data_IF_474205790695
#
_entry.id   IF_474205790695
#
_cell.length_a   1.000
_cell.length_b   1.000
_cell.length_c   1.000
_cell.angle_alpha   90.00
_cell.angle_beta   90.00
_cell.angle_gamma   90.00
#
_symmetry.space_group_name_H-M   'P 1'
#
loop_
_entity.id
_entity.type
_entity.pdbx_description
1 polymer ?
#
# COMPACT_ATOMS: atom_id res chain seq x y z
N UNK A 1 -2.40 -2.61 19.11
CA UNK A 1 -2.25 -2.20 18.05
C UNK A 1 -2.04 -2.59 16.70
N UNK A 2 -2.51 -4.09 16.62
CA UNK A 2 -2.68 -4.79 15.24
C UNK A 2 -3.35 -4.89 14.57
N UNK A 3 -5.27 -4.38 15.24
CA UNK A 3 -6.32 -4.01 14.19
C UNK A 3 -6.26 -3.03 12.73
N UNK A 4 -5.37 -2.16 12.81
CA UNK A 4 -5.12 -0.56 11.86
C UNK A 4 -4.74 -2.05 11.03
N UNK A 5 -3.63 -2.77 11.01
CA UNK A 5 -2.96 -3.04 10.02
C UNK A 5 -3.81 -4.20 9.20
N UNK A 6 -4.23 -4.79 10.23
CA UNK A 6 -5.27 -6.29 9.88
C UNK A 6 -6.39 -5.26 8.98
N UNK A 7 -6.93 -4.47 9.23
CA UNK A 7 -8.13 -3.61 8.53
C UNK A 7 -7.85 -3.39 7.18
N UNK A 8 -6.40 -2.49 7.31
CA UNK A 8 -6.11 -1.90 5.85
C UNK A 8 -5.72 -2.61 5.16
N UNK A 9 -4.91 -4.21 5.38
CA UNK A 9 -4.70 -5.09 4.32
C UNK A 9 -5.95 -5.67 3.79
N UNK A 10 -6.72 -5.90 4.96
CA UNK A 10 -8.17 -6.50 4.60
C UNK A 10 -9.25 -5.87 3.49
N UNK A 11 -9.20 -4.68 3.72
CA UNK A 11 -10.34 -3.56 2.80
C UNK A 11 -9.08 -3.64 1.68
N UNK A 12 -7.84 -3.60 1.66
CA UNK A 12 -6.71 -3.40 0.33
C UNK A 12 -7.04 -4.57 -0.64
N UNK A 13 -7.46 -5.72 -0.22
CA UNK A 13 -6.92 -7.36 -0.54
C UNK A 13 -8.65 -7.42 -1.26
N UNK A 14 -9.63 -6.97 -0.13
CA UNK A 14 -11.06 -7.09 -1.06
C UNK A 14 -11.36 -5.92 -2.54
N UNK A 15 -10.82 -5.11 -2.11
CA UNK A 15 -10.52 -3.84 -3.15
C UNK A 15 -10.18 -4.08 -4.16
N UNK A 16 -9.16 -4.84 -3.95
CA UNK A 16 -8.56 -5.68 -5.50
C UNK A 16 -8.96 -6.52 -6.07
N UNK A 17 -9.34 -7.79 -4.93
CA UNK A 17 -9.97 -8.75 -6.07
C UNK A 17 -11.00 -8.60 -6.52
N UNK A 18 -11.87 -7.56 -5.62
CA UNK A 18 -13.71 -7.00 -6.47
C UNK A 18 -13.50 -6.23 -7.66
N UNK A 19 -12.29 -5.32 -7.81
CA UNK A 19 -12.10 -5.14 -8.95
C UNK A 19 -11.11 -6.03 -10.67
N UNK A 20 -10.13 -7.19 -10.09
CA UNK A 20 -10.23 -8.63 -10.96
C UNK A 20 -11.43 -9.12 -11.35
N UNK A 21 -11.93 -9.21 -10.54
CA UNK A 21 -13.60 -9.85 -10.77
C UNK A 21 -14.43 -9.29 -11.12
N UNK A 22 -14.13 -8.05 -11.34
CA UNK A 22 -15.07 -6.81 -12.21
C UNK A 22 -14.72 -6.47 -13.41
N UNK A 23 -12.97 -7.03 -13.60
CA UNK A 23 -12.31 -6.98 -15.01
C UNK A 23 -12.62 -7.82 -15.92
N UNK A 24 -12.94 -9.12 -15.24
CA UNK A 24 -12.84 -10.49 -16.50
C UNK A 24 -14.42 -10.31 -16.80
N UNK A 25 -15.62 -9.56 -16.01
CA UNK A 25 -16.93 -9.83 -16.21
C UNK A 25 -17.62 -8.81 -17.37
N UNK A 26 -18.14 -9.42 -18.27
CA UNK A 26 -18.71 -8.41 -19.26
C UNK A 26 -19.73 -7.09 -18.73
N UNK A 27 -19.25 -6.01 -18.86
CA UNK A 27 -19.78 -5.00 -18.78
C UNK A 27 -22.12 -5.45 -18.76
N UNK A 28 -22.45 -5.67 -17.75
CA UNK A 28 -24.07 -5.45 -16.82
C UNK A 28 -24.61 -4.46 -16.46
N UNK A 29 -25.28 -4.30 -16.15
CA UNK A 29 -26.42 -3.02 -15.32
C UNK A 29 -25.78 -3.25 -13.92
N UNK A 30 -25.57 -4.16 -13.16
CA UNK A 30 -25.10 -4.28 -11.74
C UNK A 30 -23.62 -4.30 -12.16
N UNK A 31 -23.01 -4.61 -12.68
CA UNK A 31 -21.96 -4.48 -12.70
C UNK A 31 -21.30 -2.63 -12.78
N UNK A 32 -22.29 -2.04 -13.63
CA UNK A 32 -22.02 -0.29 -13.68
C UNK A 32 -22.05 0.24 -12.03
N UNK A 33 -22.68 -0.65 -11.63
CA UNK A 33 -23.38 0.10 -10.10
C UNK A 33 -21.77 -0.49 -9.13
N UNK A 34 -21.53 -1.57 -9.21
CA UNK A 34 -20.42 -2.40 -8.34
C UNK A 34 -18.89 -1.93 -8.67
N UNK A 35 -18.47 -1.02 -10.19
CA UNK A 35 -17.51 -0.17 -10.53
C UNK A 35 -17.62 1.05 -9.80
N UNK A 36 -18.68 2.06 -9.62
CA UNK A 36 -18.94 2.95 -9.10
C UNK A 36 -18.83 2.64 -7.58
N UNK A 37 -19.10 1.98 -6.77
CA UNK A 37 -19.14 1.40 -5.28
C UNK A 37 -17.58 1.67 -5.32
N UNK A 38 -16.84 0.60 -6.09
CA UNK A 38 -15.34 0.28 -6.26
C UNK A 38 -14.48 1.49 -6.01
N UNK A 39 -15.14 2.62 -7.09
CA UNK A 39 -14.13 3.83 -7.21
C UNK A 39 -14.37 4.44 -6.31
N UNK A 40 -15.45 4.94 -5.28
CA UNK A 40 -15.65 5.69 -4.45
C UNK A 40 -14.91 5.28 -3.32
N UNK A 41 -15.24 4.01 -3.20
CA UNK A 41 -14.44 3.67 -1.92
C UNK A 41 -12.98 3.58 -1.90
N UNK A 42 -12.48 2.43 -3.07
CA UNK A 42 -10.91 2.76 -3.28
C UNK A 42 -10.21 4.46 -2.98
N UNK A 43 -11.04 5.15 -3.75
CA UNK A 43 -11.12 6.77 -3.20
C UNK A 43 -10.70 7.28 -2.17
N UNK A 44 -11.67 6.73 -1.16
CA UNK A 44 -11.60 7.27 -0.13
C UNK A 44 -10.82 6.02 0.78
N UNK A 45 -10.25 5.02 0.82
CA UNK A 45 -9.71 4.28 0.86
C UNK A 45 -7.95 4.77 1.35
N UNK A 46 -7.79 4.91 -0.29
CA UNK A 46 -6.63 5.68 -0.42
C UNK A 46 -6.54 7.02 0.21
N UNK A 47 -7.22 7.69 0.40
CA UNK A 47 -6.50 8.99 1.25
C UNK A 47 -6.57 8.65 2.44
N UNK A 48 -7.18 7.83 3.14
CA UNK A 48 -7.15 7.46 4.54
C UNK A 48 -6.12 6.43 5.06
N UNK A 49 -6.29 5.42 4.07
CA UNK A 49 -4.85 4.67 4.27
C UNK A 49 -3.39 5.87 3.54
N UNK A 50 -3.17 6.46 3.31
CA UNK A 50 -1.96 7.14 2.90
C UNK A 50 -1.74 7.87 4.36
N UNK A 51 -2.59 8.85 4.67
CA UNK A 51 -2.58 9.57 5.93
C UNK A 51 -2.20 8.34 7.14
N UNK A 52 -2.60 7.30 7.32
CA UNK A 52 -2.67 5.97 7.99
C UNK A 52 -0.84 5.80 7.75
N UNK A 53 -0.61 5.49 6.62
CA UNK A 53 0.59 5.01 6.56
C UNK A 53 1.62 6.43 6.89
N UNK A 54 1.41 7.40 6.21
CA UNK A 54 2.52 8.79 7.00
C UNK A 54 2.67 8.02 7.60
N UNK A 55 1.76 8.66 9.01
CA UNK A 55 1.48 8.92 11.09
C UNK A 55 2.53 7.51 11.29
N UNK A 56 2.44 6.61 10.39
CA UNK A 56 3.24 5.16 10.89
C UNK A 56 4.42 5.09 10.47
N UNK A 57 4.88 5.56 9.48
CA UNK A 57 6.37 6.13 9.13
C UNK A 57 7.12 7.10 9.84
N UNK A 58 6.31 8.05 10.72
CA UNK A 58 6.76 9.36 11.33
C UNK A 58 7.01 8.51 12.51
N UNK A 59 6.18 8.03 13.09
CA UNK A 59 6.25 6.91 14.74
C UNK A 59 7.45 6.38 14.58
N UNK A 60 7.48 5.58 13.18
CA UNK A 60 8.38 4.33 13.33
C UNK A 60 9.99 5.21 12.90
N UNK A 61 9.79 6.66 12.85
CA UNK A 61 11.18 7.11 12.92
C UNK A 61 11.66 7.74 14.26
N UNK A 62 10.30 7.93 14.41
CA UNK A 62 10.52 8.26 16.32
C UNK A 62 11.06 7.42 17.15
N UNK A 63 10.31 6.00 17.17
CA UNK A 63 11.32 4.96 17.98
C UNK A 63 12.43 4.29 17.41
N UNK A 64 12.73 4.12 16.21
CA UNK A 64 13.84 3.84 15.75
C UNK A 64 15.09 5.05 16.12
N UNK A 65 14.79 5.94 16.18
CA UNK A 65 15.96 7.20 16.56
C UNK A 65 16.39 7.01 17.91
N UNK A 66 15.09 6.94 18.78
CA UNK A 66 15.12 6.99 20.28
C UNK A 66 15.80 5.20 20.75
N UNK A 67 15.87 4.19 19.73
CA UNK A 67 16.50 2.89 19.85
C UNK A 67 17.77 3.13 19.62
N UNK A 68 18.29 3.52 18.63
CA UNK A 68 19.54 3.92 17.73
C UNK A 68 20.30 4.65 18.60
N UNK A 69 19.97 5.40 19.68
CA UNK A 69 20.18 6.78 20.76
C UNK A 69 20.80 5.86 21.73
N UNK A 70 19.63 5.04 21.57
CA UNK A 70 20.07 4.26 23.29
C UNK A 70 19.45 5.33 24.59
N UNK A 71 18.40 5.76 24.23
CA UNK A 71 17.37 6.63 25.00
C UNK A 71 16.50 5.98 25.83
N UNK A 72 15.53 4.71 25.04
CA UNK A 72 15.15 4.06 25.40
C UNK A 72 15.03 2.50 25.73
N UNK A 73 16.47 2.18 25.36
CA UNK A 73 16.84 0.51 24.59
C UNK A 73 16.51 -0.21 25.71
N UNK A 74 15.45 -0.67 26.91
CA UNK A 74 15.50 -1.85 27.69
C UNK A 74 15.85 -2.44 27.50
N UNK A 75 16.87 -3.13 26.24
CA UNK A 75 17.41 -4.35 25.98
C UNK A 75 16.88 -4.99 24.83
N UNK A 76 15.69 -4.30 24.44
CA UNK A 76 14.46 -5.29 23.38
C UNK A 76 14.56 -4.02 22.43
N UNK A 77 16.01 -3.46 21.57
CA UNK A 77 16.51 -3.04 20.47
C UNK A 77 16.05 -3.45 19.43
N UNK A 78 16.60 -4.60 19.17
CA UNK A 78 16.41 -5.45 18.00
C UNK A 78 15.21 -5.94 17.76
N UNK A 79 14.14 -6.85 18.62
CA UNK A 79 13.17 -7.14 18.46
C UNK A 79 12.45 -5.78 18.17
N UNK A 80 12.51 -4.73 19.03
CA UNK A 80 11.50 -3.02 18.36
C UNK A 80 11.82 -2.56 16.88
N UNK A 81 13.08 -2.91 16.99
CA UNK A 81 13.53 -2.53 15.14
C UNK A 81 12.96 -3.44 14.11
N UNK A 82 12.65 -4.93 14.29
CA UNK A 82 12.65 -5.96 13.83
C UNK A 82 10.47 -5.35 13.04
N UNK A 83 10.27 -5.13 14.33
CA UNK A 83 8.39 -5.55 14.59
C UNK A 83 8.62 -3.80 13.67
N UNK A 84 8.96 -2.70 14.17
CA UNK A 84 9.08 -1.01 13.40
C UNK A 84 9.09 -1.33 12.25
N UNK A 85 9.73 -2.00 11.50
CA UNK A 85 9.84 -1.90 9.76
C UNK A 85 9.05 -2.95 9.24
N UNK A 86 8.55 -3.87 9.68
CA UNK A 86 7.46 -5.62 9.68
C UNK A 86 6.11 -4.26 9.39
N UNK A 87 5.81 -2.90 10.48
CA UNK A 87 4.95 -2.22 10.57
C UNK A 87 4.89 -1.11 9.61
N UNK A 88 5.97 -0.90 9.32
CA UNK A 88 6.28 -0.06 8.14
C UNK A 88 6.13 -0.29 6.61
N UNK A 89 6.46 -1.59 6.91
CA UNK A 89 5.92 -2.24 5.10
C UNK A 89 4.74 -2.42 4.91
N UNK A 90 4.20 -3.13 6.44
CA UNK A 90 2.84 -3.49 6.03
C UNK A 90 2.19 -2.46 5.84
N UNK A 91 2.04 -1.14 6.18
CA UNK A 91 1.24 0.63 5.79
C UNK A 91 1.81 0.41 4.45
N UNK A 92 2.74 0.25 3.58
CA UNK A 92 3.05 0.13 2.34
C UNK A 92 2.74 -0.20 1.21
N UNK A 93 2.70 -1.78 2.00
CA UNK A 93 2.55 -2.61 0.49
C UNK A 93 1.06 -3.08 0.14
N UNK A 94 0.06 -2.53 1.04
CA UNK A 94 -1.47 -2.26 0.21
C UNK A 94 -1.78 -1.29 -0.94
N UNK A 95 -0.78 -0.06 -0.19
CA UNK A 95 -1.18 1.23 -0.93
C UNK A 95 -0.41 1.02 -2.49
N UNK A 96 0.65 0.50 -2.47
CA UNK A 96 1.51 0.30 -3.87
C UNK A 96 0.16 -0.42 -5.08
N UNK A 97 -0.28 -1.54 -5.32
CA UNK A 97 -1.40 -1.71 -6.59
C UNK A 97 -2.80 -0.34 -6.72
N UNK A 98 -2.43 0.17 -5.61
CA UNK A 98 -3.36 1.63 -5.57
C UNK A 98 -2.98 2.45 -5.96
N UNK A 99 -1.90 2.76 -5.85
CA UNK A 99 -1.03 4.19 -6.36
C UNK A 99 -0.19 3.81 -7.62
N UNK A 100 -0.84 3.10 -8.21
CA UNK A 100 -0.09 2.50 -9.48
C UNK A 100 -1.50 1.98 -10.64
N UNK A 101 -2.64 1.82 -10.27
CA UNK A 101 -3.81 1.40 -10.80
C UNK A 101 -4.70 2.82 -11.22
N UNK A 102 -4.63 3.67 -11.75
CA UNK A 102 -5.08 4.86 -11.92
C UNK A 102 -6.77 4.10 -12.32
N UNK A 103 -6.87 3.11 -12.74
CA UNK A 103 -8.54 2.31 -13.59
C UNK A 103 -9.17 1.77 -12.58
N UNK A 104 -9.04 1.85 -11.07
CA UNK A 104 -9.33 1.53 -9.71
C UNK A 104 -10.74 2.70 -9.54
N UNK A 105 -10.23 4.02 -9.85
CA UNK A 105 -10.51 4.98 -9.48
C UNK A 105 -11.27 5.83 -10.73
N UNK A 106 -11.33 5.20 -11.77
CA UNK A 106 -11.80 5.97 -13.07
C UNK A 106 -13.42 5.48 -13.25
N UNK A 107 -14.29 6.32 -13.05
CA UNK A 107 -15.71 5.98 -13.42
C UNK A 107 -15.91 5.82 -14.50
N UNK A 108 -16.62 4.62 -14.94
CA UNK A 108 -16.54 3.80 -16.48
C UNK A 108 -16.60 4.91 -17.76
N UNK A 109 -16.54 6.04 -17.67
CA UNK A 109 -16.69 7.26 -19.06
C UNK A 109 -16.54 6.63 -20.14
N UNK A 110 -16.31 4.99 -20.94
CA UNK A 110 -16.26 4.61 -22.07
C UNK A 110 -17.24 4.80 -22.70
N UNK A 111 -18.09 5.17 -22.76
CA UNK A 111 -19.68 5.45 -23.14
C UNK A 111 -19.47 6.86 -23.48
N UNK A 112 -19.09 7.97 -23.15
CA UNK A 112 -19.06 9.07 -22.89
C UNK A 112 -17.51 9.58 -23.72
N UNK A 113 -16.84 9.06 -24.01
CA UNK A 113 -15.51 9.02 -25.24
C UNK A 113 -15.84 8.41 -26.22
N UNK A 114 -16.95 7.31 -26.50
CA UNK A 114 -17.39 6.42 -27.42
C UNK A 114 -18.58 7.22 -28.09
N UNK A 115 -19.35 7.75 -27.25
CA UNK A 115 -20.38 8.56 -27.76
C UNK A 115 -20.13 9.95 -28.59
N UNK A 116 -18.85 10.73 -27.98
CA UNK A 116 -18.06 11.58 -28.69
C UNK A 116 -17.60 11.18 -30.02
N UNK A 117 -17.07 10.15 -30.26
CA UNK A 117 -16.96 9.59 -31.36
C UNK A 117 -17.88 9.17 -32.27
N UNK A 118 -19.18 8.60 -32.09
CA UNK A 118 -20.08 8.04 -32.43
C UNK A 118 -20.80 9.46 -32.91
N UNK A 119 -20.69 10.45 -32.28
CA UNK A 119 -21.73 11.51 -32.64
C UNK A 119 -20.74 12.85 -33.76
N UNK A 120 -19.26 12.29 -33.93
CA UNK A 120 -18.76 12.67 -35.07
C UNK A 120 -18.64 12.65 -36.16
N UNK A 121 -19.63 11.55 -36.40
CA UNK A 121 -19.74 10.73 -38.12
C UNK A 121 -21.20 11.07 -38.13
N UNK A 122 -21.96 11.64 -37.28
CA UNK A 122 -23.46 11.53 -37.65
C UNK A 122 -24.25 12.90 -37.88
N UNK A 123 -23.21 14.29 -37.50
CA UNK A 123 -23.80 15.35 -37.24
C UNK A 123 -23.06 16.36 -38.29
N UNK A 124 -23.88 16.34 -39.64
CA UNK A 124 -22.69 17.25 -40.53
C UNK A 124 -23.34 18.52 -40.76
N UNK A 125 -24.39 19.06 -39.91
CA UNK A 125 -25.26 20.09 -40.98
C UNK A 125 -24.94 21.27 -40.09
N UNK A 126 -24.94 21.24 -38.11
CA UNK A 126 -24.88 22.24 -37.53
C UNK A 126 -24.04 22.75 -36.17
N UNK A 127 -22.87 22.07 -36.49
CA UNK A 127 -21.85 20.85 -35.06
C UNK A 127 -20.84 22.00 -34.41
N UNK A 128 -20.35 23.35 -35.24
CA UNK A 128 -19.30 23.71 -34.89
C UNK A 128 -18.96 24.61 -33.17
N UNK A 129 -20.00 25.16 -33.03
CA UNK A 129 -20.10 25.54 -31.69
C UNK A 129 -19.96 24.74 -30.39
N UNK A 130 -21.20 23.77 -30.77
CA UNK A 130 -21.12 22.12 -29.62
C UNK A 130 -20.06 21.35 -29.88
N UNK A 131 -19.31 21.52 -31.02
CA UNK A 131 -18.22 20.36 -30.80
C UNK A 131 -16.89 21.34 -29.87
N UNK A 132 -16.65 22.26 -30.17
CA UNK A 132 -15.65 23.22 -29.31
C UNK A 132 -15.76 22.80 -27.67
N UNK A 133 -17.35 22.85 -27.67
CA UNK A 133 -17.32 23.29 -26.28
C UNK A 133 -17.15 22.23 -25.25
N UNK A 134 -17.74 20.59 -25.85
CA UNK A 134 -17.75 19.45 -25.86
C UNK A 134 -16.71 18.64 -25.83
N UNK A 135 -15.67 19.26 -26.74
CA UNK A 135 -13.99 18.62 -26.64
C UNK A 135 -13.48 19.59 -25.49
N UNK A 136 -13.73 20.88 -25.17
CA UNK A 136 -12.70 21.66 -24.12
C UNK A 136 -13.47 21.18 -22.68
N UNK A 137 -14.77 20.31 -22.54
CA UNK A 137 -15.24 19.91 -21.51
C UNK A 137 -14.59 18.51 -21.07
N UNK A 138 -14.64 17.49 -21.87
CA UNK A 138 -13.83 16.56 -22.17
C UNK A 138 -12.27 16.37 -21.82
N UNK A 139 -11.68 17.58 -21.98
CA UNK A 139 -10.20 17.91 -22.00
C UNK A 139 -9.64 18.57 -20.78
N UNK A 140 -10.34 19.14 -20.34
CA UNK A 140 -10.75 19.54 -19.07
C UNK A 140 -10.46 18.52 -17.82
N UNK A 141 -11.52 17.71 -17.64
CA UNK A 141 -12.11 16.53 -16.92
C UNK A 141 -10.66 15.36 -17.14
N UNK A 142 -10.28 15.30 -17.97
CA UNK A 142 -8.89 14.48 -18.22
C UNK A 142 -7.33 14.64 -18.33
N UNK A 143 -7.10 15.94 -17.68
CA UNK A 143 -6.48 16.56 -17.32
C UNK A 143 -6.39 17.31 -15.88
N UNK A 144 -7.66 17.20 -14.73
CA UNK A 144 -8.13 17.04 -13.68
C UNK A 144 -7.63 15.82 -13.13
N UNK A 145 -8.17 14.24 -13.70
CA UNK A 145 -7.80 12.81 -13.07
C UNK A 145 -6.45 12.28 -13.53
N UNK A 146 -5.56 13.21 -14.66
CA UNK A 146 -4.12 12.87 -14.73
C UNK A 146 -3.42 13.91 -13.30
N UNK A 147 -3.58 15.01 -12.90
CA UNK A 147 -3.13 15.84 -11.87
C UNK A 147 -3.75 14.75 -10.19
N UNK A 148 -4.62 14.07 -10.40
CA UNK A 148 -5.44 13.66 -9.10
C UNK A 148 -4.53 12.15 -9.08
N UNK A 149 -3.75 11.65 -9.85
CA UNK A 149 -3.25 9.98 -10.19
C UNK A 149 -1.57 10.63 -9.93
N UNK A 150 -1.11 11.83 -10.38
CA UNK A 150 0.17 12.34 -9.90
C UNK A 150 0.25 12.72 -8.36
N UNK A 151 -0.80 12.98 -8.48
CA UNK A 151 -0.70 13.58 -6.57
C UNK A 151 -0.75 12.54 -5.69
N UNK A 152 -1.58 11.24 -6.50
CA UNK A 152 -1.38 10.21 -5.48
C UNK A 152 -0.14 9.21 -5.38
N UNK A 153 0.38 9.26 -6.48
CA UNK A 153 1.94 8.59 -6.71
C UNK A 153 2.73 9.56 -6.02
N UNK A 154 2.96 11.06 -5.99
CA UNK A 154 3.80 11.69 -5.55
C UNK A 154 3.97 11.33 -3.56
N UNK A 155 2.17 11.91 -3.04
CA UNK A 155 2.20 11.22 -1.69
C UNK A 155 2.59 9.52 -0.95
N UNK A 156 2.36 8.76 -2.36
CA UNK A 156 2.93 7.29 -1.96
C UNK A 156 4.41 7.73 -1.79
N UNK A 157 5.54 8.24 -2.53
CA UNK A 157 6.61 8.18 -2.85
C UNK A 157 7.23 9.13 -1.43
N UNK A 158 6.72 10.12 -1.11
CA UNK A 158 7.44 10.80 0.32
C UNK A 158 7.09 9.47 1.03
N UNK A 159 5.61 8.57 1.59
CA UNK A 159 6.01 7.39 2.29
C UNK A 159 6.63 6.50 2.12
N UNK A 160 7.03 6.22 0.94
CA UNK A 160 8.42 5.25 0.59
C UNK A 160 9.44 6.00 0.66
N UNK A 161 10.05 7.16 0.46
CA UNK A 161 11.31 7.65 1.35
C UNK A 161 11.10 7.95 3.25
N UNK A 162 10.38 8.04 3.64
CA UNK A 162 9.88 8.10 5.06
C UNK A 162 10.68 7.00 5.70
N UNK A 163 9.76 5.74 4.65
CA UNK A 163 10.29 4.22 4.70
C UNK A 163 12.29 3.89 5.26
N UNK A 164 12.57 4.63 4.13
CA UNK A 164 14.17 4.33 3.90
C UNK A 164 14.72 4.65 5.41
N UNK A 165 14.34 5.17 6.25
CA UNK A 165 15.17 5.01 7.63
C UNK A 165 14.70 4.02 8.23
N UNK A 166 13.89 3.33 8.65
CA UNK A 166 13.56 2.18 8.91
C UNK A 166 14.15 1.16 8.50
N UNK A 167 14.45 1.35 6.69
CA UNK A 167 14.79 0.20 6.39
C UNK A 167 16.77 0.55 6.32
N UNK A 168 17.15 1.46 6.44
CA UNK A 168 18.41 1.35 7.08
C UNK A 168 19.20 1.22 8.27
N UNK A 169 18.18 1.82 9.36
CA UNK A 169 18.18 1.41 10.35
C UNK A 169 17.99 -0.16 10.53
N UNK A 170 17.61 -0.97 10.23
CA UNK A 170 17.26 -1.95 10.15
C UNK A 170 18.43 -2.75 9.17
N UNK A 171 19.15 -2.17 8.39
CA UNK A 171 20.22 -2.57 7.66
C UNK A 171 21.81 -2.26 8.35
N UNK A 172 21.87 -1.44 9.33
CA UNK A 172 22.61 -1.08 10.06
C UNK A 172 22.51 -2.23 11.28
N UNK A 173 21.53 -2.39 11.78
CA UNK A 173 21.37 -3.54 12.73
C UNK A 173 21.80 -5.27 12.47
N UNK A 174 21.23 -5.33 10.99
CA UNK A 174 21.62 -6.52 10.40
C UNK A 174 23.11 -6.67 10.00
N UNK A 175 23.64 -6.24 9.31
CA UNK A 175 24.97 -5.64 9.17
C UNK A 175 26.15 -5.18 9.58
N UNK A 176 25.86 -4.55 10.31
CA UNK A 176 26.42 -3.73 11.78
C UNK A 176 27.63 -5.24 12.48
N UNK A 177 28.51 -4.74 12.89
CA UNK A 177 28.89 -5.39 14.10
C UNK A 177 28.19 -6.35 15.07
N UNK A 178 27.94 -7.27 15.54
CA UNK A 178 27.45 -7.87 16.20
C UNK A 178 28.08 -7.16 17.68
N UNK A 179 26.94 -6.03 18.42
CA UNK A 179 27.66 -5.36 19.98
C UNK A 179 27.95 -5.99 21.01
N UNK A 180 27.95 -7.65 20.83
CA UNK A 180 27.83 -8.05 22.30
C UNK A 180 29.09 -9.82 21.93
N UNK A 181 29.66 -9.51 22.77
CA UNK A 181 30.21 -10.91 22.44
C UNK A 181 31.99 -11.05 21.51
N UNK A 182 31.91 -10.61 20.23
CA UNK A 182 32.67 -11.00 19.15
C UNK A 182 33.80 -10.52 19.01
N UNK A 183 34.18 -9.28 19.78
CA UNK A 183 35.43 -8.05 19.75
C UNK A 183 36.27 -8.92 20.49
N UNK A 184 37.69 -8.90 20.22
CA UNK A 184 39.16 -8.91 20.77
C UNK A 184 38.93 -8.79 22.53
N UNK A 185 38.09 -7.11 22.97
CA UNK A 185 37.57 -6.59 24.46
C UNK A 185 36.59 -7.04 24.54
N UNK A 186 35.72 -8.57 24.11
CA UNK A 186 34.71 -8.90 24.78
C UNK A 186 34.59 -9.32 26.25
N UNK A 187 34.11 -8.61 27.23
CA UNK A 187 34.46 -9.17 28.81
C UNK A 187 33.64 -10.92 28.93
N UNK A 188 32.44 -10.90 28.17
CA UNK A 188 31.65 -12.06 28.55
C UNK A 188 32.06 -13.16 27.60
N UNK A 189 32.48 -13.96 27.60
CA UNK A 189 32.39 -15.19 26.55
C UNK A 189 31.01 -15.92 26.15
N UNK A 190 31.34 -16.14 24.44
CA UNK A 190 29.76 -16.94 23.92
C UNK A 190 29.01 -17.91 24.69
N UNK A 191 29.71 -18.92 25.61
CA UNK A 191 29.72 -19.62 26.09
C UNK A 191 29.16 -19.23 27.18
N UNK A 192 29.26 -18.24 28.45
CA UNK A 192 28.48 -17.46 28.97
C UNK A 192 27.26 -16.98 29.15
N UNK A 193 27.21 -16.11 27.69
CA UNK A 193 25.97 -16.10 26.82
C UNK A 193 24.73 -16.54 26.88
N UNK A 194 25.50 -17.76 26.22
CA UNK A 194 24.30 -18.92 26.04
C UNK A 194 23.75 -19.41 27.04
N UNK A 195 24.47 -19.41 27.90
CA UNK A 195 23.91 -19.62 29.84
C UNK A 195 23.26 -18.92 30.43
N UNK A 196 23.50 -17.37 29.92
CA UNK A 196 22.67 -16.15 30.75
C UNK A 196 21.44 -16.44 29.63
N UNK A 197 20.92 -16.56 28.42
CA UNK A 197 20.43 -16.45 27.29
C UNK A 197 19.13 -17.90 27.85
N UNK A 198 19.94 -19.19 28.39
CA UNK A 198 19.23 -19.88 29.22
C UNK A 198 18.46 -19.92 30.09
N UNK A 199 19.26 -19.20 31.21
CA UNK A 199 18.46 -19.15 32.49
C UNK A 199 17.71 -17.97 32.41
N UNK A 200 17.83 -16.70 31.48
CA UNK A 200 16.86 -15.99 31.51
C UNK A 200 15.46 -15.77 30.44
N UNK A 201 15.59 -16.58 29.78
CA UNK A 201 14.65 -17.25 28.51
C UNK A 201 13.92 -18.05 28.67
N UNK A 202 14.16 -18.72 29.78
CA UNK A 202 13.71 -20.40 30.20
C UNK A 202 11.84 -20.30 30.33
N UNK A 203 11.25 -20.83 29.44
CA UNK A 203 10.34 -20.98 29.16
C UNK A 203 9.17 -19.95 28.12
N UNK A 204 10.49 -19.41 27.44
CA UNK A 204 10.06 -18.20 26.01
C UNK A 204 10.47 -19.32 25.05
N UNK A 205 9.12 -19.22 23.70
CA UNK A 205 9.40 -19.95 22.60
C UNK A 205 10.46 -19.13 21.80
N UNK A 206 11.45 -19.54 21.59
CA UNK A 206 12.71 -18.80 21.06
C UNK A 206 11.76 -18.67 19.21
N UNK A 207 12.94 -17.74 18.96
CA UNK A 207 12.90 -18.09 17.24
C UNK A 207 13.67 -19.10 16.78
N UNK A 208 12.92 -19.87 15.96
CA UNK A 208 14.41 -20.86 15.34
C UNK A 208 14.87 -20.09 13.88
N UNK A 209 16.28 -20.40 13.62
CA UNK A 209 17.49 -19.59 13.56
C UNK A 209 16.57 -19.48 11.58
N UNK A 210 15.88 -20.69 11.20
CA UNK A 210 14.84 -20.39 9.92
C UNK A 210 14.38 -19.45 9.54
N UNK A 211 13.30 -19.60 10.96
CA UNK A 211 12.16 -18.56 11.14
C UNK A 211 12.75 -16.90 11.16
N UNK A 212 13.90 -16.96 11.73
CA UNK A 212 14.59 -15.35 11.66
C UNK A 212 15.29 -15.20 10.32
N UNK A 213 15.73 -15.96 9.83
CA UNK A 213 16.24 -15.88 7.71
C UNK A 213 14.87 -15.75 7.02
N UNK A 214 14.11 -16.42 7.01
CA UNK A 214 12.51 -15.85 6.76
C UNK A 214 12.01 -14.70 6.69
N UNK A 215 12.13 -14.37 8.00
CA UNK A 215 11.17 -13.05 8.36
C UNK A 215 12.52 -11.73 7.71
N UNK A 216 13.43 -11.49 7.52
CA UNK A 216 14.58 -10.83 7.59
C UNK A 216 14.68 -10.85 5.92
N UNK A 217 14.83 -12.15 5.02
CA UNK A 217 14.34 -12.07 3.69
C UNK A 217 13.39 -11.35 2.89
N UNK A 218 12.46 -11.61 3.73
CA UNK A 218 10.75 -11.36 3.32
C UNK A 218 10.65 -9.84 3.49
N UNK A 219 11.75 -9.55 4.92
CA UNK A 219 11.73 -7.79 5.16
C UNK A 219 12.12 -7.59 3.86
N UNK A 220 13.53 -7.67 3.62
CA UNK A 220 14.39 -7.17 2.69
C UNK A 220 13.70 -7.23 0.97
N UNK A 221 13.17 -8.18 1.01
CA UNK A 221 12.64 -8.67 -0.29
C UNK A 221 11.14 -8.35 -0.68
N UNK A 222 10.41 -7.87 0.19
CA UNK A 222 9.26 -6.57 0.48
C UNK A 222 9.70 -5.47 -0.09
N UNK A 223 10.60 -4.85 0.58
CA UNK A 223 11.29 -3.49 0.79
C UNK A 223 11.90 -3.41 -0.92
N UNK A 224 12.68 -4.32 -1.25
CA UNK A 224 13.51 -4.10 -2.50
C UNK A 224 12.57 -4.10 -3.66
N UNK A 225 11.29 -4.89 -3.47
CA UNK A 225 10.03 -4.99 -4.43
C UNK A 225 9.67 -3.58 -4.61
N UNK A 226 9.06 -3.11 -3.60
CA UNK A 226 8.66 -1.78 -3.23
C UNK A 226 9.25 -0.72 -3.94
N UNK A 227 10.80 -1.09 -3.51
CA UNK A 227 11.39 0.04 -4.02
C UNK A 227 12.07 0.40 -5.52
N UNK A 228 11.99 -1.16 -5.65
CA UNK A 228 12.43 -1.54 -7.84
C UNK A 228 10.86 -0.76 -8.61
N UNK A 229 9.57 -0.80 -8.09
CA UNK A 229 8.47 -0.61 -8.66
C UNK A 229 8.20 0.86 -8.02
N UNK A 230 8.70 1.68 -7.49
CA UNK A 230 8.93 3.16 -7.06
C UNK A 230 9.70 3.65 -8.31
N UNK A 231 10.69 2.96 -8.23
CA UNK A 231 11.95 3.91 -8.65
C UNK A 231 11.84 3.52 -10.13
N UNK A 232 10.93 2.69 -10.62
CA UNK A 232 10.80 2.15 -12.11
C UNK A 232 9.52 3.06 -12.54
N UNK A 233 8.52 3.64 -11.95
CA UNK A 233 7.74 4.57 -12.10
C UNK A 233 8.24 5.85 -12.21
N UNK A 234 9.23 6.64 -11.28
CA UNK A 234 10.00 7.72 -11.00
C UNK A 234 10.46 7.89 -12.23
N UNK A 235 11.35 6.68 -12.70
CA UNK A 235 11.82 6.77 -14.02
C UNK A 235 11.20 7.07 -15.53
N UNK A 236 10.27 6.00 -15.74
CA UNK A 236 9.50 6.44 -17.02
C UNK A 236 8.63 7.80 -16.45
N UNK A 237 8.05 7.92 -15.50
CA UNK A 237 7.63 9.77 -15.16
C UNK A 237 8.79 10.57 -15.81
N UNK A 238 9.64 10.57 -15.82
CA UNK A 238 11.09 11.54 -16.03
C UNK A 238 11.30 11.71 -17.43
N UNK A 239 11.62 10.18 -18.05
CA UNK A 239 11.41 10.35 -19.17
C UNK A 239 11.02 10.38 -20.44
N UNK A 240 9.07 10.38 -19.86
CA UNK A 240 8.06 11.43 -20.51
C UNK A 240 8.24 12.64 -20.77
N UNK A 241 8.82 13.60 -19.18
CA UNK A 241 8.53 14.87 -19.48
C UNK A 241 9.65 15.05 -20.07
N UNK A 242 10.48 14.51 -20.17
CA UNK A 242 12.25 15.08 -20.59
C UNK A 242 12.23 14.82 -22.10
N UNK A 243 11.86 13.83 -22.36
CA UNK A 243 11.44 13.91 -23.95
C UNK A 243 10.11 13.33 -24.87
N UNK A 244 9.33 13.81 -24.64
CA UNK A 244 8.11 13.80 -24.81
C UNK A 244 7.26 13.03 -26.39
N UNK A 245 8.57 13.77 -27.34
CA UNK A 245 8.86 13.16 -28.77
C UNK A 245 9.55 12.39 -28.85
N UNK A 246 10.30 11.47 -28.16
CA UNK A 246 11.54 10.65 -28.09
C UNK A 246 10.77 9.22 -28.68
N UNK A 247 11.41 8.44 -29.70
CA UNK A 247 10.93 7.10 -30.05
C UNK A 247 10.94 6.01 -29.10
N UNK A 248 11.68 6.64 -28.18
CA UNK A 248 11.23 5.75 -26.93
C UNK A 248 10.72 5.84 -26.13
N UNK A 249 10.35 7.20 -25.85
CA UNK A 249 8.83 7.08 -25.26
C UNK A 249 7.62 6.43 -25.70
N UNK A 250 7.39 6.73 -26.78
CA UNK A 250 6.13 5.98 -27.90
C UNK A 250 6.76 4.42 -28.44
N UNK A 251 7.87 4.02 -27.57
CA UNK A 251 7.85 2.53 -27.84
C UNK A 251 7.73 1.96 -26.16
N UNK A 252 8.31 2.93 -25.02
CA UNK A 252 7.55 2.17 -24.25
C UNK A 252 6.01 2.34 -23.77
N UNK A 253 5.55 3.49 -24.80
CA UNK A 253 3.64 3.58 -24.68
C UNK A 253 3.60 2.31 -25.44
N UNK A 254 3.53 2.25 -26.63
CA UNK A 254 3.18 1.22 -27.98
C UNK A 254 3.81 -0.25 -26.84
N UNK A 255 4.42 -1.16 -26.16
CA UNK A 255 4.46 -2.07 -25.56
C UNK A 255 4.14 -1.86 -24.02
N UNK A 256 3.50 -2.48 -23.85
CA UNK A 256 2.34 -2.99 -22.64
C UNK A 256 3.33 -3.16 -21.27
N UNK A 257 4.57 -2.33 -21.16
CA UNK A 257 4.73 -2.41 -19.50
C UNK A 257 4.20 -1.40 -19.05
N UNK A 258 3.07 -0.45 -19.48
CA UNK A 258 2.58 0.39 -18.62
C UNK A 258 1.78 -0.16 -17.32
N UNK A 259 2.03 -0.19 -16.57
CA UNK A 259 0.49 -0.21 -15.25
C UNK A 259 -0.69 0.78 -15.66
N UNK A 260 -0.13 1.56 -16.62
CA UNK A 260 -1.39 2.73 -16.80
C UNK A 260 -2.51 1.79 -18.22
N UNK A 261 -2.08 0.61 -18.70
CA UNK A 261 -2.77 0.37 -19.84
C UNK A 261 -4.10 0.34 -19.50
N UNK A 262 -5.17 0.78 -20.49
CA UNK A 262 -6.15 0.95 -20.23
C UNK A 262 -7.46 -0.39 -20.09
N UNK A 263 -6.21 -1.75 -20.42
CA UNK A 263 -7.20 -2.65 -19.52
C UNK A 263 -6.48 -3.61 -18.78
N UNK A 264 -6.77 -3.63 -17.70
CA UNK A 264 -6.03 -4.09 -16.57
C UNK A 264 -5.66 -5.35 -16.53
N UNK A 265 -6.96 -6.15 -17.10
CA UNK A 265 -6.13 -7.69 -17.79
C UNK A 265 -5.64 -7.99 -18.65
N UNK A 266 -5.03 -6.94 -19.08
CA UNK A 266 -3.33 -6.83 -20.37
C UNK A 266 -2.55 -6.28 -19.58
N UNK A 267 -2.39 -6.07 -18.88
CA UNK A 267 -0.75 -5.48 -17.53
C UNK A 267 -0.64 -6.72 -16.86
N UNK A 268 0.00 -7.74 -17.54
CA UNK A 268 0.67 -8.79 -16.63
C UNK A 268 1.78 -8.35 -15.69
N UNK A 269 2.23 -7.29 -15.67
CA UNK A 269 2.61 -6.68 -14.61
C UNK A 269 1.89 -5.82 -13.49
N UNK A 270 0.99 -5.01 -13.88
CA UNK A 270 -0.24 -5.11 -12.97
C UNK A 270 -0.80 -6.25 -12.09
N UNK A 271 -1.10 -7.10 -12.96
CA UNK A 271 -1.76 -8.44 -12.26
C UNK A 271 -0.19 -9.14 -11.20
N UNK A 272 0.75 -9.18 -11.60
CA UNK A 272 1.37 -9.43 -10.91
C UNK A 272 1.92 -8.77 -9.12
N UNK A 273 1.85 -7.46 -9.60
CA UNK A 273 1.79 -6.46 -8.19
C UNK A 273 0.73 -6.75 -7.32
N UNK A 274 -0.45 -7.03 -8.34
CA UNK A 274 -1.58 -6.89 -6.98
C UNK A 274 -1.81 -8.46 -6.73
N UNK A 275 -1.14 -9.75 -7.08
CA UNK A 275 -0.83 -10.92 -6.72
C UNK A 275 0.05 -10.67 -5.77
N UNK A 276 1.34 -10.35 -5.88
CA UNK A 276 2.73 -10.23 -4.96
C UNK A 276 2.50 -9.68 -3.56
N UNK A 277 1.89 -8.37 -3.78
CA UNK A 277 1.26 -7.56 -2.48
C UNK A 277 0.89 -7.78 -1.29
N UNK A 278 -0.16 -8.62 -2.00
CA UNK A 278 -1.00 -9.47 -0.76
C UNK A 278 -0.26 -10.73 0.04
N UNK A 279 0.69 -11.44 -1.05
CA UNK A 279 1.18 -12.49 -0.33
C UNK A 279 2.57 -12.16 0.51
N UNK A 280 3.02 -11.21 0.05
CA UNK A 280 4.26 -9.99 0.86
C UNK A 280 3.32 -9.69 2.24
N UNK A 281 2.09 -9.27 1.89
CA UNK A 281 1.31 -8.44 3.05
C UNK A 281 1.44 -9.49 4.46
N UNK A 282 0.79 -10.80 3.62
CA UNK A 282 0.67 -11.81 4.46
C UNK A 282 1.29 -12.38 5.40
N UNK A 283 2.59 -12.16 4.80
CA UNK A 283 4.16 -13.02 5.54
C UNK A 283 4.44 -11.71 6.36
N UNK A 284 4.52 -10.59 6.14
CA UNK A 284 4.51 -9.36 6.86
C UNK A 284 3.63 -9.43 8.02
N UNK A 285 2.99 -9.84 8.10
CA UNK A 285 1.64 -9.55 8.85
C UNK A 285 1.73 -11.07 10.05
N UNK A 286 2.55 -12.23 9.57
CA UNK A 286 3.01 -13.01 10.31
C UNK A 286 4.35 -13.10 11.43
N UNK A 287 4.73 -12.32 10.40
CA UNK A 287 5.90 -11.69 10.89
C UNK A 287 5.75 -10.99 12.15
N UNK A 288 5.11 -9.88 11.89
CA UNK A 288 4.73 -9.07 13.44
C UNK A 288 4.21 -9.99 14.64
N UNK A 289 2.98 -10.79 14.10
CA UNK A 289 2.04 -10.94 14.86
C UNK A 289 3.40 -12.28 16.07
N UNK A 290 4.11 -13.21 15.00
CA UNK A 290 5.31 -13.75 15.68
C UNK A 290 6.23 -12.92 16.85
N UNK A 291 6.87 -11.69 16.42
CA UNK A 291 7.74 -10.68 16.76
C UNK A 291 6.85 -10.33 18.16
N UNK A 292 5.53 -10.01 18.08
CA UNK A 292 4.91 -9.06 19.07
C UNK A 292 4.94 -10.06 19.97
N UNK A 293 4.07 -11.47 19.51
CA UNK A 293 3.99 -12.95 21.24
C UNK A 293 5.77 -13.34 21.39
N UNK A 294 6.37 -12.88 21.07
CA UNK A 294 7.90 -12.99 21.62
C UNK A 294 8.27 -11.92 22.33
N UNK A 295 7.83 -11.03 21.89
CA UNK A 295 7.95 -9.68 23.06
C UNK A 295 7.14 -9.93 24.40
N UNK A 296 5.68 -10.18 24.07
CA UNK A 296 5.08 -10.52 25.40
C UNK A 296 5.63 -11.72 26.23
N UNK A 297 6.14 -12.51 25.55
CA UNK A 297 6.81 -13.74 26.46
C UNK A 297 7.98 -13.19 27.05
N UNK A 298 8.56 -12.58 26.63
CA UNK A 298 10.16 -11.96 26.85
C UNK A 298 9.74 -10.62 28.37
N UNK A 299 8.73 -10.43 27.86
CA UNK A 299 8.36 -9.13 28.81
C UNK A 299 7.37 -9.91 30.34
N UNK A 300 6.90 -11.09 30.32
CA UNK A 300 5.92 -11.89 31.34
C UNK A 300 7.28 -12.45 31.75
N UNK A 301 8.44 -13.31 30.91
CA UNK A 301 9.23 -13.73 31.63
C UNK A 301 10.37 -12.93 32.55
N UNK A 302 10.33 -11.63 32.12
CA UNK A 302 11.08 -10.61 33.05
C UNK A 302 10.38 -9.81 34.52
N UNK A 303 9.08 -10.64 34.31
CA UNK A 303 8.40 -10.19 35.75
C UNK A 303 7.32 -9.10 35.23
N UNK A 304 7.08 -8.64 34.21
CA UNK A 304 6.67 -7.59 34.04
C UNK A 304 5.06 -7.40 33.29
N UNK A 305 3.94 -6.69 33.85
CA UNK A 305 2.70 -7.01 33.42
C UNK A 305 3.18 -6.60 31.98
N UNK A 306 1.79 -6.83 31.12
CA UNK A 306 1.78 -6.80 29.52
C UNK A 306 0.64 -5.78 29.32
N UNK A 307 1.32 -4.52 29.12
CA UNK A 307 -0.31 -3.75 28.52
C UNK A 307 -0.64 -3.53 27.85
N UNK A 308 -0.44 -4.85 26.83
CA UNK A 308 -1.28 -5.34 25.44
C UNK A 308 -2.45 -5.79 25.50
N UNK A 309 -3.38 -5.66 26.44
CA UNK A 309 -4.15 -6.00 26.69
C UNK A 309 -5.89 -5.38 26.81
N UNK A 310 -5.43 -3.88 26.60
CA UNK A 310 -6.19 -2.60 26.73
C UNK A 310 -6.24 -1.93 25.67
N UNK A 311 -7.52 -1.60 24.89
CA UNK A 311 -7.44 -0.98 24.32
C UNK A 311 -6.47 0.23 23.66
N UNK A 312 -5.90 0.34 23.32
CA UNK A 312 -4.56 1.41 22.82
C UNK A 312 -5.04 2.82 22.11
N UNK A 313 -5.10 3.57 22.33
CA UNK A 313 -5.31 5.09 21.65
C UNK A 313 -5.26 4.93 19.67
N UNK A 314 -4.10 4.14 19.77
CA UNK A 314 -3.77 4.03 18.16
C UNK A 314 -4.76 3.13 17.81
N UNK A 315 -5.41 2.30 17.71
CA UNK A 315 -6.75 0.48 17.54
C UNK A 315 -7.65 1.89 17.54
N UNK A 316 -8.27 2.37 18.35
CA UNK A 316 -9.25 3.41 18.10
C UNK A 316 -9.17 4.81 17.35
N UNK A 317 -7.86 5.01 17.55
CA UNK A 317 -7.63 6.12 15.90
C UNK A 317 -7.90 5.27 14.40
N UNK A 318 -7.17 3.98 14.18
CA UNK A 318 -7.14 3.30 13.35
C UNK A 318 -8.58 3.01 12.92
N UNK A 319 -9.67 2.26 13.73
CA UNK A 319 -10.73 2.27 13.32
C UNK A 319 -11.25 3.58 12.77
N UNK A 320 -11.20 4.28 13.32
CA UNK A 320 -11.78 5.86 13.11
C UNK A 320 -11.59 6.27 11.74
N UNK A 321 -10.62 6.29 11.28
CA UNK A 321 -9.68 6.52 10.29
C UNK A 321 -9.98 5.93 8.58
N UNK A 322 -10.20 4.44 9.22
CA UNK A 322 -11.15 3.46 7.86
C UNK A 322 -12.51 3.86 7.97
N UNK A 323 -13.44 4.42 8.95
CA UNK A 323 -14.87 4.74 9.08
C UNK A 323 -15.52 5.10 7.97
N UNK A 324 -14.68 6.26 7.73
CA UNK A 324 -15.18 6.97 6.03
C UNK A 324 -15.13 5.53 4.73
N UNK A 325 -14.35 4.77 4.71
CA UNK A 325 -14.63 3.49 3.90
C UNK A 325 -16.41 3.17 3.96
N UNK A 326 -16.47 2.69 5.37
CA UNK A 326 -17.36 1.81 5.63
C UNK A 326 -18.80 2.90 5.36
N UNK A 327 -18.50 4.22 5.77
CA UNK A 327 -19.62 5.10 5.50
C UNK A 327 -20.15 5.59 3.77
N UNK A 328 -19.43 4.97 3.28
CA UNK A 328 -18.96 5.59 1.83
C UNK A 328 -19.62 4.53 1.07
N UNK A 329 -19.17 3.18 1.29
CA UNK A 329 -20.03 1.44 1.09
C UNK A 329 -21.67 1.78 1.38
N UNK A 330 -21.46 1.91 2.82
CA UNK A 330 -23.37 2.11 3.34
C UNK A 330 -24.13 3.10 2.26
N UNK A 331 -23.40 4.68 2.07
CA UNK A 331 -24.29 5.42 1.27
C UNK A 331 -24.28 4.98 -0.15
N UNK A 332 -23.59 4.66 -0.56
CA UNK A 332 -23.89 3.90 -2.33
C UNK A 332 -25.25 2.82 -2.27
N UNK A 333 -24.98 2.03 -0.97
CA UNK A 333 -25.83 0.35 -0.88
C UNK A 333 -27.11 1.05 -0.83
N UNK A 334 -27.39 2.09 0.29
CA UNK A 334 -28.39 2.78 1.07
C UNK A 334 -29.18 3.58 -0.51
N UNK A 335 -28.30 4.45 -0.82
CA UNK A 335 -28.80 5.00 -2.32
C UNK A 335 -29.09 4.75 -3.76
N UNK A 336 -28.86 2.93 -3.52
CA UNK A 336 -28.77 2.34 -4.75
C UNK A 336 -30.17 2.60 -6.01
N UNK A 337 -30.67 2.65 -5.33
CA UNK A 337 -32.22 2.97 -6.59
C UNK A 337 -31.78 4.53 -6.85
N UNK A 338 -31.50 5.33 -5.92
CA UNK A 338 -30.64 7.08 -7.26
C UNK A 338 -29.93 6.93 -7.95
N UNK A 339 -29.07 5.30 -7.78
CA UNK A 339 -27.66 5.90 -8.58
C UNK A 339 -28.31 4.57 -10.05
N UNK A 340 -29.24 3.30 -9.52
CA UNK A 340 -29.95 3.30 -10.71
C UNK A 340 -30.68 3.85 -11.85
N UNK A 341 -31.64 4.79 -11.23
CA UNK A 341 -32.36 5.93 -11.94
C UNK A 341 -31.04 6.39 -12.90
N UNK A 342 -30.33 6.86 -12.09
CA UNK A 342 -29.28 7.79 -13.41
C UNK A 342 -28.78 6.98 -14.20
N UNK A 343 -28.13 6.08 -14.15
CA UNK A 343 -27.45 4.74 -14.89
C UNK A 343 -29.08 4.63 -15.81
N UNK A 344 -30.41 4.32 -15.76
CA UNK A 344 -31.28 4.10 -16.36
C UNK A 344 -31.55 5.68 -17.09
N UNK A 345 -31.19 6.33 -17.07
CA UNK A 345 -31.46 7.36 -18.09
C UNK A 345 -30.83 7.63 -18.65
N UNK A 346 -29.78 7.76 -18.66
CA UNK A 346 -28.37 7.72 -19.64
C UNK A 346 -28.27 6.40 -20.64
N UNK A 347 -29.51 5.49 -20.29
CA UNK A 347 -29.31 4.32 -21.51
C UNK A 347 -30.46 4.81 -22.72
N UNK A 348 -31.45 5.57 -21.96
CA UNK A 348 -32.38 6.30 -22.94
C UNK A 348 -32.14 7.27 -23.54
N UNK A 349 -31.44 8.45 -23.41
CA UNK A 349 -30.87 9.19 -24.39
C UNK A 349 -29.75 8.48 -25.25
#
# INVERSE_FOLDING_TARGET
MSIGYVLETAISVALIVVFILLSYRKTNRQSRWIRLLLANSTKAFYENAIFFSSGIQIASIVVLAKVNFGINANGQGAITMKITWSISLLTLLPLLPLSLGNFMFRESNKEQEESAEIIQTSSAENGDKIRETSGRVALTHKDEEDAQDRRRFFLFVLCWMLSVFPFLSRMVGTFGQSQIGSGSGAVVSTNDWALIEQECFKGVNDLQSSQETAMSAFGIGSWLFLSLIVIWKIFLSGIQRQHPNSKLASRFEDKSVFLDTYRPSESWLWMCVCIVTPLLSIFQMWTFFRLQRLQTQMTKASGGDDPDTDWTFGQIVAVIIFTPVLVEVGFVIRNRKMFDKVICEEDTE
#
